data_IF_438689567784
#
_entry.id   IF_438689567784
#
_cell.length_a   1.000
_cell.length_b   1.000
_cell.length_c   1.000
_cell.angle_alpha   90.00
_cell.angle_beta   90.00
_cell.angle_gamma   90.00
#
_symmetry.space_group_name_H-M   'P 1'
#
loop_
_entity.id
_entity.type
_entity.pdbx_description
1 polymer ?
#
# COMPACT_ATOMS: atom_id res chain seq x y z
N UNK A 1 28.88 50.91 -44.67
CA UNK A 1 29.02 50.42 -45.61
C UNK A 1 28.06 48.98 -45.88
N UNK A 2 27.29 48.40 -46.30
CA UNK A 2 26.12 47.72 -46.45
C UNK A 2 25.86 46.23 -45.10
N UNK A 3 24.96 46.34 -44.62
CA UNK A 3 24.06 44.97 -45.36
C UNK A 3 24.17 43.89 -44.82
N UNK A 4 22.96 43.16 -44.41
CA UNK A 4 22.05 42.54 -44.34
C UNK A 4 21.78 41.12 -44.63
N UNK A 5 21.68 40.21 -43.91
CA UNK A 5 20.46 39.27 -43.51
C UNK A 5 20.18 38.07 -44.37
N UNK A 6 19.16 37.53 -44.00
CA UNK A 6 18.44 36.36 -44.28
C UNK A 6 18.32 35.02 -43.64
N UNK A 7 17.24 34.61 -42.66
CA UNK A 7 16.72 33.36 -42.67
C UNK A 7 16.68 32.05 -44.04
N UNK A 8 17.19 30.94 -43.58
CA UNK A 8 16.88 29.44 -44.86
C UNK A 8 15.47 28.92 -43.58
N UNK A 9 14.13 29.30 -43.78
CA UNK A 9 13.38 28.17 -43.96
C UNK A 9 12.74 27.84 -45.26
N UNK A 10 12.46 26.40 -45.80
CA UNK A 10 11.32 26.10 -46.40
C UNK A 10 10.97 24.51 -46.49
N UNK A 11 10.07 24.57 -46.58
CA UNK A 11 9.12 23.59 -46.35
C UNK A 11 8.55 22.79 -48.32
N UNK A 12 8.35 21.60 -48.05
CA UNK A 12 7.48 20.69 -49.00
C UNK A 12 8.25 20.28 -50.31
N UNK A 13 7.38 19.18 -50.71
CA UNK A 13 7.11 17.99 -51.85
C UNK A 13 7.54 16.62 -51.32
N UNK A 14 7.17 15.70 -51.80
CA UNK A 14 5.77 14.48 -52.33
C UNK A 14 5.93 14.66 -53.56
N UNK A 15 5.17 12.99 -53.41
CA UNK A 15 4.64 12.09 -54.62
C UNK A 15 5.65 11.65 -55.11
N UNK A 16 5.57 10.36 -55.98
CA UNK A 16 4.48 8.98 -56.01
C UNK A 16 5.26 7.81 -55.93
N UNK A 17 4.65 6.68 -56.16
CA UNK A 17 3.68 5.76 -56.74
C UNK A 17 3.11 4.85 -55.88
N UNK A 18 1.92 4.11 -56.75
CA UNK A 18 1.31 3.12 -56.00
C UNK A 18 2.02 1.71 -56.48
N UNK A 19 1.79 0.56 -55.47
CA UNK A 19 1.43 -0.68 -56.14
C UNK A 19 0.74 -2.31 -55.13
N UNK A 20 -0.43 -2.23 -55.57
CA UNK A 20 -1.49 -3.59 -54.78
C UNK A 20 -0.90 -4.97 -54.44
N UNK A 21 -0.79 -5.42 -53.61
CA UNK A 21 -1.23 -6.87 -53.47
C UNK A 21 -2.26 -7.35 -51.74
N UNK A 22 -3.32 -8.05 -52.16
CA UNK A 22 -3.71 -9.23 -51.58
C UNK A 22 -4.06 -9.13 -50.21
N UNK A 23 -5.02 -9.51 -49.69
CA UNK A 23 -5.90 -10.05 -48.70
C UNK A 23 -5.07 -11.24 -48.01
N UNK A 24 -4.77 -11.10 -46.61
CA UNK A 24 -5.03 -12.11 -45.84
C UNK A 24 -5.74 -11.54 -44.17
N UNK A 25 -6.73 -12.09 -44.48
CA UNK A 25 -7.88 -11.77 -43.37
C UNK A 25 -7.06 -12.34 -42.29
N UNK A 26 -6.54 -11.69 -41.22
CA UNK A 26 -6.10 -11.89 -39.88
C UNK A 26 -7.22 -11.86 -39.05
N UNK A 27 -7.47 -13.40 -38.96
CA UNK A 27 -8.46 -13.80 -37.76
C UNK A 27 -7.98 -13.28 -36.77
N UNK A 28 -8.23 -12.12 -35.68
CA UNK A 28 -7.86 -11.80 -34.58
C UNK A 28 -8.47 -12.90 -33.68
N UNK A 29 -7.86 -14.07 -33.47
CA UNK A 29 -8.38 -14.82 -32.42
C UNK A 29 -7.97 -13.87 -30.93
N UNK A 30 -8.71 -13.24 -30.46
CA UNK A 30 -8.68 -12.68 -28.81
C UNK A 30 -8.69 -13.71 -28.15
N UNK A 31 -7.51 -14.08 -27.98
CA UNK A 31 -7.41 -14.76 -26.62
C UNK A 31 -7.75 -14.00 -25.16
N UNK A 32 -8.66 -14.24 -24.68
CA UNK A 32 -9.41 -13.43 -23.80
C UNK A 32 -8.49 -14.44 -22.52
N UNK A 33 -7.67 -13.61 -22.17
CA UNK A 33 -6.85 -14.32 -21.28
C UNK A 33 -7.69 -13.78 -19.94
N UNK A 34 -8.85 -14.25 -19.88
CA UNK A 34 -9.53 -14.91 -18.46
C UNK A 34 -8.45 -15.40 -17.29
N UNK A 35 -7.47 -14.06 -17.03
CA UNK A 35 -6.49 -14.16 -15.74
C UNK A 35 -7.70 -14.52 -14.70
N UNK A 36 -7.96 -15.60 -14.16
CA UNK A 36 -8.51 -16.22 -13.30
C UNK A 36 -7.74 -15.75 -12.04
N UNK A 37 -6.89 -14.92 -11.63
CA UNK A 37 -6.24 -14.27 -10.50
C UNK A 37 -7.12 -15.47 -9.39
N UNK A 38 -6.29 -15.98 -9.00
CA UNK A 38 -7.13 -17.06 -7.58
C UNK A 38 -7.26 -16.22 -6.57
N UNK A 39 -8.40 -15.81 -6.61
CA UNK A 39 -9.09 -15.07 -5.65
C UNK A 39 -8.48 -15.48 -4.17
N UNK A 40 -7.80 -14.95 -3.66
CA UNK A 40 -7.33 -15.23 -2.10
C UNK A 40 -7.96 -16.44 -1.06
N UNK A 41 -8.07 -17.12 -1.16
CA UNK A 41 -9.05 -18.30 -0.48
C UNK A 41 -8.49 -18.21 0.75
N UNK A 42 -9.59 -18.48 2.20
CA UNK A 42 -8.89 -18.07 3.88
C UNK A 42 -9.93 -18.45 4.70
N UNK A 43 -10.09 -18.98 5.98
CA UNK A 43 -11.33 -19.36 6.59
C UNK A 43 -12.41 -17.96 6.90
N UNK A 44 -12.93 -17.95 7.05
CA UNK A 44 -13.99 -16.69 7.36
C UNK A 44 -13.45 -16.14 8.71
N UNK A 45 -13.21 -14.76 8.36
CA UNK A 45 -13.10 -14.08 9.59
C UNK A 45 -14.15 -14.14 10.94
N UNK A 46 -13.80 -14.18 11.87
CA UNK A 46 -14.65 -14.12 13.11
C UNK A 46 -14.81 -12.35 13.61
N UNK A 47 -15.97 -12.01 13.21
CA UNK A 47 -16.73 -10.24 13.35
C UNK A 47 -17.49 -11.01 14.78
N UNK A 48 -17.01 -10.20 15.45
CA UNK A 48 -17.65 -10.14 17.25
C UNK A 48 -18.47 -8.99 17.33
N UNK A 49 -18.03 -7.78 16.74
CA UNK A 49 -17.80 -6.14 16.56
C UNK A 49 -18.11 -6.03 15.18
N UNK A 50 -19.83 -5.61 14.71
CA UNK A 50 -19.34 -5.62 13.25
C UNK A 50 -19.92 -3.82 12.85
N UNK A 51 -19.49 -3.19 13.76
CA UNK A 51 -19.57 -1.35 13.43
C UNK A 51 -17.31 -1.39 13.51
N UNK A 52 -17.29 -2.31 14.29
CA UNK A 52 -15.51 -2.20 13.79
C UNK A 52 -15.22 -2.96 13.04
N UNK A 53 -15.77 -3.70 12.43
CA UNK A 53 -15.34 -4.34 11.05
C UNK A 53 -15.66 -3.26 9.65
N UNK A 54 -17.12 -2.62 9.83
CA UNK A 54 -17.12 -1.86 8.48
C UNK A 54 -16.29 -0.57 9.12
N UNK A 55 -15.65 -0.15 10.49
CA UNK A 55 -14.98 1.22 10.62
C UNK A 55 -13.44 0.54 9.76
N UNK A 56 -13.32 -0.94 9.72
CA UNK A 56 -11.69 -1.22 9.54
C UNK A 56 -11.89 -1.36 7.82
N UNK A 57 -13.16 -1.80 7.43
CA UNK A 57 -12.89 -1.92 6.24
C UNK A 57 -12.48 -0.93 5.01
N UNK A 58 -12.12 -1.00 4.09
CA UNK A 58 -11.24 -0.30 2.89
C UNK A 58 -10.13 0.09 3.18
N UNK A 59 -9.72 1.55 3.04
CA UNK A 59 -8.45 2.45 2.72
C UNK A 59 -8.53 3.19 3.88
N UNK A 60 -7.11 3.00 4.63
CA UNK A 60 -6.68 3.63 5.95
C UNK A 60 -5.01 4.23 5.91
N UNK A 61 -5.16 4.92 6.36
CA UNK A 61 -3.35 5.88 6.36
C UNK A 61 -2.79 5.11 7.50
N UNK A 62 -1.20 4.47 7.17
CA UNK A 62 -0.57 3.71 7.84
C UNK A 62 0.81 3.70 7.83
N UNK A 63 0.97 4.24 9.50
CA UNK A 63 2.64 4.27 9.85
C UNK A 63 3.79 3.61 10.51
N UNK A 64 4.33 3.59 10.54
CA UNK A 64 5.67 3.32 11.35
C UNK A 64 6.15 4.80 11.70
N UNK A 65 6.18 5.00 13.07
CA UNK A 65 7.14 6.08 13.95
C UNK A 65 8.51 6.14 13.45
N UNK A 66 9.06 5.43 12.42
CA UNK A 66 10.82 5.85 12.62
C UNK A 66 10.88 6.27 10.96
N UNK A 67 9.69 6.51 10.11
CA UNK A 67 9.53 6.76 8.41
C UNK A 67 9.24 8.04 8.67
N UNK A 68 8.04 8.27 9.12
CA UNK A 68 7.34 9.67 8.89
C UNK A 68 6.21 9.82 9.75
N UNK A 69 5.87 11.26 10.33
CA UNK A 69 4.54 11.62 10.76
C UNK A 69 3.57 12.16 9.87
N UNK A 70 4.16 12.54 8.77
CA UNK A 70 3.56 13.54 7.62
C UNK A 70 3.73 12.68 6.77
N UNK A 71 4.31 11.78 6.43
CA UNK A 71 3.78 10.88 4.94
C UNK A 71 3.75 9.47 5.29
N UNK A 72 1.82 9.32 5.31
CA UNK A 72 1.59 8.14 5.74
C UNK A 72 1.62 7.11 4.28
N UNK A 73 1.76 6.25 4.74
CA UNK A 73 1.19 4.55 3.87
C UNK A 73 0.07 4.24 4.11
N UNK A 74 -0.62 3.23 2.87
CA UNK A 74 -2.31 3.39 3.26
C UNK A 74 -2.00 1.44 3.11
N UNK A 75 -2.68 1.22 4.36
CA UNK A 75 -3.55 -0.27 4.52
C UNK A 75 -4.56 -0.15 3.90
N UNK A 76 -4.80 -1.05 3.17
CA UNK A 76 -6.32 -1.01 2.21
C UNK A 76 -6.40 -2.93 2.80
N UNK A 77 -7.69 -3.05 3.67
CA UNK A 77 -9.08 -3.81 3.58
C UNK A 77 -9.98 -3.92 3.07
N UNK A 78 -10.00 -5.08 2.45
CA UNK A 78 -11.28 -5.95 1.85
C UNK A 78 -11.84 -7.19 2.45
N UNK A 79 -13.28 -7.18 2.49
CA UNK A 79 -13.65 -8.71 2.61
C UNK A 79 -13.82 -9.35 1.11
N UNK A 80 -13.72 -10.33 1.21
CA UNK A 80 -13.63 -11.31 -0.32
C UNK A 80 -14.61 -12.57 0.53
N UNK A 81 -15.71 -13.36 0.40
CA UNK A 81 -15.78 -14.39 0.96
C UNK A 81 -16.13 -14.04 2.23
N UNK A 82 -16.52 -13.11 3.08
CA UNK A 82 -16.49 -13.43 4.41
C UNK A 82 -14.93 -13.50 4.87
N UNK A 83 -13.93 -13.63 3.90
CA UNK A 83 -12.51 -13.34 4.94
C UNK A 83 -12.03 -11.77 4.56
N UNK A 84 -11.67 -10.74 6.06
CA UNK A 84 -11.24 -9.48 5.55
C UNK A 84 -9.22 -9.82 5.46
N UNK A 85 -9.10 -9.35 4.26
CA UNK A 85 -7.83 -9.38 3.91
C UNK A 85 -7.20 -8.08 3.93
N UNK A 86 -5.74 -7.81 4.51
CA UNK A 86 -5.25 -6.78 4.37
C UNK A 86 -3.70 -6.85 3.50
N UNK A 87 -3.67 -5.52 3.29
CA UNK A 87 -2.29 -5.58 2.22
C UNK A 87 -2.08 -4.07 2.38
N UNK A 88 -0.65 -3.65 2.73
CA UNK A 88 -0.54 -2.08 2.59
C UNK A 88 0.80 -1.91 2.40
N UNK A 89 1.27 -0.26 2.23
CA UNK A 89 2.66 -0.08 2.12
C UNK A 89 3.05 1.17 2.62
N UNK A 90 4.27 1.56 3.34
CA UNK A 90 4.71 3.00 3.63
C UNK A 90 5.99 2.90 3.11
N UNK A 91 6.15 4.02 2.33
CA UNK A 91 7.82 4.53 1.58
C UNK A 91 8.38 5.15 2.20
N UNK A 92 9.48 5.34 2.86
CA UNK A 92 10.62 6.54 3.19
C UNK A 92 10.32 7.69 1.93
N UNK A 93 10.52 9.33 2.02
CA UNK A 93 10.56 9.92 0.94
C UNK A 93 11.92 10.57 0.55
N UNK A 94 12.93 10.21 1.43
CA UNK A 94 14.12 10.39 1.96
C UNK A 94 15.32 9.51 1.68
N UNK A 95 15.12 7.82 2.14
CA UNK A 95 15.67 7.41 1.89
C UNK A 95 14.94 5.61 1.74
N UNK A 96 15.61 5.02 1.51
CA UNK A 96 15.09 3.60 1.30
C UNK A 96 13.93 2.63 2.52
N UNK A 97 13.79 3.20 3.92
CA UNK A 97 13.15 2.88 4.42
C UNK A 97 11.52 2.10 4.30
N UNK A 98 10.86 1.37 4.44
CA UNK A 98 9.83 1.29 4.23
C UNK A 98 8.83 0.42 5.65
N UNK A 99 7.61 0.20 5.75
CA UNK A 99 6.47 -0.79 6.59
C UNK A 99 5.63 -1.35 5.19
N UNK A 100 5.94 -2.50 5.59
CA UNK A 100 4.61 -3.37 4.13
C UNK A 100 3.98 -3.88 5.63
N UNK A 101 2.79 -4.17 4.65
CA UNK A 101 2.00 -5.39 5.86
C UNK A 101 0.49 -6.45 5.07
N UNK A 102 0.69 -7.75 5.07
CA UNK A 102 -0.04 -8.48 3.98
C UNK A 102 -0.41 -10.02 4.96
N UNK A 103 -1.58 -9.85 4.30
CA UNK A 103 -2.28 -11.54 5.41
C UNK A 103 -3.99 -11.45 5.29
N UNK A 104 -4.23 -11.67 6.38
CA UNK A 104 -5.88 -11.97 6.30
C UNK A 104 -6.18 -11.57 7.96
N UNK A 105 -7.57 -10.71 8.30
CA UNK A 105 -7.66 -10.47 9.53
C UNK A 105 -8.55 -12.15 9.65
N UNK A 106 -8.22 -12.68 10.96
CA UNK A 106 -8.72 -14.24 11.35
C UNK A 106 -9.86 -13.78 12.62
N UNK A 107 -9.85 -12.37 12.97
CA UNK A 107 -10.68 -11.86 14.27
C UNK A 107 -11.13 -10.36 14.44
N UNK A 108 -12.22 -9.60 14.33
CA UNK A 108 -12.65 -8.27 14.68
C UNK A 108 -13.38 -8.59 16.06
N UNK A 109 -13.42 -7.45 16.99
CA UNK A 109 -14.21 -7.46 18.15
C UNK A 109 -13.96 -6.02 18.11
N UNK A 110 -14.69 -5.13 19.82
CA UNK A 110 -14.83 -4.33 19.98
C UNK A 110 -13.36 -3.38 19.86
N UNK A 111 -12.04 -4.18 20.83
CA UNK A 111 -10.89 -3.53 20.90
C UNK A 111 -10.07 -3.56 20.09
N UNK A 112 -10.20 -4.09 18.72
CA UNK A 112 -9.17 -4.35 17.36
C UNK A 112 -9.77 -5.44 16.89
N UNK A 113 -8.52 -5.59 16.16
CA UNK A 113 -8.35 -7.46 15.19
C UNK A 113 -7.03 -8.05 15.73
N UNK A 114 -7.45 -9.33 15.15
CA UNK A 114 -6.07 -10.21 15.01
C UNK A 114 -5.94 -10.72 13.50
N UNK A 115 -4.98 -10.25 13.44
CA UNK A 115 -4.13 -10.51 11.85
C UNK A 115 -3.09 -12.01 11.72
N UNK A 116 -3.37 -12.23 10.75
CA UNK A 116 -2.06 -13.28 10.41
C UNK A 116 -1.59 -13.52 8.75
N UNK A 117 -0.20 -13.08 9.10
CA UNK A 117 0.89 -12.77 7.84
C UNK A 117 1.60 -12.25 7.91
N UNK A 118 2.11 -11.30 7.17
CA UNK A 118 3.88 -10.99 7.17
C UNK A 118 3.46 -9.26 7.45
N UNK A 119 4.62 -8.12 8.33
CA UNK A 119 4.77 -6.97 8.85
C UNK A 119 6.53 -7.01 8.40
N UNK A 120 6.75 -6.16 7.64
CA UNK A 120 8.33 -6.41 7.26
C UNK A 120 8.56 -4.89 7.49
N UNK A 121 9.77 -4.09 8.01
CA UNK A 121 9.81 -2.74 8.20
C UNK A 121 11.51 -3.18 8.10
N UNK A 122 11.83 -1.77 7.47
CA UNK A 122 13.23 -1.58 7.51
C UNK A 122 13.72 -0.23 7.54
N UNK A 123 14.74 0.02 8.30
CA UNK A 123 15.36 1.44 8.40
C UNK A 123 16.12 1.46 9.07
N UNK A 124 17.07 2.49 8.25
CA UNK A 124 18.36 2.41 7.80
C UNK A 124 19.37 2.29 9.04
N UNK A 125 19.15 2.46 9.97
CA UNK A 125 19.74 2.45 11.40
C UNK A 125 19.48 1.28 12.36
N UNK A 126 18.53 0.90 12.21
CA UNK A 126 17.95 -0.44 12.78
C UNK A 126 18.17 -1.85 12.16
N UNK A 127 19.18 -2.89 12.71
CA UNK A 127 19.28 -4.48 12.44
C UNK A 127 20.70 -3.99 10.87
N UNK A 128 21.32 -3.08 11.16
CA UNK A 128 22.45 -2.75 10.02
C UNK A 128 21.77 -2.54 8.65
N UNK A 129 20.32 -2.01 8.81
CA UNK A 129 19.49 -1.14 7.56
C UNK A 129 19.10 -2.26 6.63
N UNK A 130 18.92 -3.39 7.27
CA UNK A 130 18.12 -4.92 6.53
C UNK A 130 16.87 -4.77 7.40
N UNK A 131 16.03 -5.30 6.45
CA UNK A 131 14.72 -5.44 6.29
C UNK A 131 14.36 -6.78 7.74
N UNK A 132 13.70 -6.53 8.66
CA UNK A 132 13.15 -7.70 9.59
C UNK A 132 11.33 -7.41 9.41
N UNK A 133 11.25 -9.22 9.10
CA UNK A 133 9.67 -9.56 9.25
C UNK A 133 8.78 -10.13 10.31
N UNK A 134 8.07 -9.86 10.78
CA UNK A 134 7.13 -11.10 11.67
C UNK A 134 6.23 -11.39 11.06
N UNK A 135 6.22 -12.65 10.86
CA UNK A 135 5.37 -13.42 10.60
C UNK A 135 4.22 -14.35 11.75
N UNK A 136 2.70 -13.89 11.15
CA UNK A 136 2.29 -15.18 12.09
C UNK A 136 1.08 -14.35 12.37
N UNK A 137 0.31 -14.87 13.58
CA UNK A 137 -0.47 -14.11 14.53
C UNK A 137 -0.21 -12.80 15.21
N UNK A 138 -0.98 -11.91 14.97
CA UNK A 138 -0.50 -10.24 15.57
C UNK A 138 -1.79 -10.04 15.77
N UNK A 139 -1.88 -9.10 17.30
CA UNK A 139 -2.67 -8.45 17.63
C UNK A 139 -3.01 -6.74 17.19
N UNK A 140 -4.11 -5.87 16.80
CA UNK A 140 -4.05 -4.91 16.86
C UNK A 140 -4.73 -4.03 17.38
N UNK A 141 -4.33 -3.73 18.40
CA UNK A 141 -5.49 -2.69 19.74
C UNK A 141 -6.26 -1.30 19.39
N UNK A 142 -7.27 -1.19 19.16
CA UNK A 142 -7.77 0.37 19.01
C UNK A 142 -7.84 0.93 20.38
N UNK A 143 -7.07 2.52 19.74
CA UNK A 143 -7.26 3.52 20.05
C UNK A 143 -8.52 4.30 20.15
N UNK A 144 -9.51 4.08 20.53
CA UNK A 144 -10.85 5.24 20.10
C UNK A 144 -10.37 6.75 20.35
N UNK A 145 -9.63 6.61 21.70
CA UNK A 145 -9.63 8.41 21.89
C UNK A 145 -8.45 9.08 20.97
N UNK A 146 -7.63 8.03 20.44
CA UNK A 146 -6.49 8.52 19.42
C UNK A 146 -6.76 8.53 17.83
N UNK A 147 -7.83 7.65 17.47
CA UNK A 147 -8.19 6.86 16.60
C UNK A 147 -7.18 6.33 15.72
N UNK A 148 -6.24 5.09 16.52
CA UNK A 148 -5.68 4.14 15.80
C UNK A 148 -5.65 2.69 16.32
N UNK A 149 -5.63 1.62 14.84
CA UNK A 149 -5.23 0.22 15.74
C UNK A 149 -3.60 0.32 15.46
N UNK A 150 -3.17 -0.26 16.72
CA UNK A 150 -1.62 -0.37 16.53
C UNK A 150 -1.19 -1.94 17.14
N UNK A 151 -0.24 -2.26 16.34
CA UNK A 151 0.24 -3.41 16.23
C UNK A 151 0.90 -3.56 18.09
N UNK A 152 0.28 -4.77 18.81
CA UNK A 152 0.69 -5.17 20.16
C UNK A 152 1.79 -5.41 20.47
N UNK A 153 2.18 -5.89 20.14
CA UNK A 153 3.54 -6.90 20.47
C UNK A 153 4.70 -5.54 19.49
N UNK A 154 4.83 -4.57 20.25
CA UNK A 154 6.02 -3.38 19.71
C UNK A 154 6.99 -3.87 19.72
N UNK A 155 7.33 -5.17 20.48
CA UNK A 155 9.31 -5.15 20.64
C UNK A 155 9.54 -5.37 19.13
N UNK A 156 10.77 -5.12 18.93
CA UNK A 156 11.36 -4.78 17.68
C UNK A 156 12.79 -5.93 18.57
N UNK A 157 13.42 -7.10 17.71
CA UNK A 157 14.54 -8.12 18.65
C UNK A 157 15.63 -6.87 18.51
N UNK A 158 15.78 -5.70 17.59
CA UNK A 158 17.02 -5.19 17.85
C UNK A 158 17.26 -4.24 18.92
N UNK A 159 16.26 -4.12 19.82
CA UNK A 159 16.47 -3.36 21.03
C UNK A 159 15.42 -1.96 21.11
N UNK A 160 14.38 -1.88 20.07
CA UNK A 160 13.36 -0.86 19.80
C UNK A 160 11.70 -0.95 19.94
N UNK A 161 11.25 -0.03 19.94
CA UNK A 161 10.24 -0.43 19.98
C UNK A 161 9.29 0.30 18.23
N UNK A 162 8.37 -0.40 17.67
CA UNK A 162 7.95 -0.17 16.49
C UNK A 162 6.08 0.16 16.44
N UNK A 163 6.40 1.37 16.59
CA UNK A 163 4.39 2.00 16.03
C UNK A 163 4.04 1.58 15.06
N UNK A 164 3.44 0.92 15.12
CA UNK A 164 2.94 0.56 13.61
C UNK A 164 1.49 0.81 13.49
N UNK A 165 0.82 1.59 13.15
CA UNK A 165 -0.35 2.33 13.20
C UNK A 165 -1.02 2.46 11.74
N UNK A 166 -2.43 1.66 12.05
CA UNK A 166 -3.07 1.80 11.18
C UNK A 166 -4.49 2.80 11.85
N UNK A 167 -4.35 4.27 11.22
CA UNK A 167 -5.37 5.46 11.49
C UNK A 167 -7.05 4.76 10.95
N UNK A 168 -7.96 5.22 11.59
CA UNK A 168 -9.17 5.29 11.77
C UNK A 168 -9.41 6.00 9.92
N UNK A 169 -8.50 7.24 10.16
CA UNK A 169 -8.64 8.32 8.87
C UNK A 169 -7.83 8.90 8.86
N UNK A 170 -7.38 9.96 7.98
CA UNK A 170 -6.29 11.00 7.44
C UNK A 170 -6.47 11.76 8.54
N UNK A 171 -7.65 12.29 9.31
CA UNK A 171 -7.62 13.43 10.26
C UNK A 171 -7.15 12.95 11.69
N UNK A 172 -7.41 11.32 12.38
CA UNK A 172 -6.84 11.08 13.34
C UNK A 172 -5.10 10.88 13.15
N UNK A 173 -5.07 10.76 12.20
CA UNK A 173 -3.56 10.27 11.42
C UNK A 173 -2.72 11.47 12.05
N UNK A 174 -3.66 12.82 11.61
CA UNK A 174 -2.54 14.09 11.67
C UNK A 174 -2.62 14.83 13.17
N UNK A 175 -3.44 14.34 14.06
CA UNK A 175 -3.59 14.60 15.22
C UNK A 175 -2.75 14.03 16.17
N UNK A 176 -1.36 14.96 16.24
CA UNK A 176 -0.11 14.10 16.35
C UNK A 176 -0.19 14.06 18.09
N UNK A 177 -0.02 12.85 18.06
CA UNK A 177 -0.12 11.90 19.52
C UNK A 177 0.65 12.91 20.15
N UNK A 178 0.21 13.57 21.54
CA UNK A 178 0.62 14.75 22.48
C UNK A 178 2.39 13.85 23.07
N UNK A 179 2.36 12.42 22.87
CA UNK A 179 3.61 12.13 23.63
C UNK A 179 4.69 11.31 22.35
N UNK A 180 4.54 12.30 20.79
CA UNK A 180 5.39 11.55 19.65
C UNK A 180 6.76 13.02 19.70
N UNK A 181 7.48 13.13 20.73
CA UNK A 181 8.34 13.71 20.89
C UNK A 181 9.77 12.81 20.64
N UNK A 182 10.02 12.85 19.29
CA UNK A 182 11.44 12.16 18.94
C UNK A 182 12.65 12.99 19.19
#
# INVERSE_FOLDING_TARGET
MNQASIHVLHYMLLRHITRITASAALILIAASCSSTGSRPSGPPTVVAHKEAARALEGKRPMALQWISWDHFGVAEVRNINKTYWISGRQQSRINGDFLKINGRISQIDATGFTFVGDITTKVYHINDGKPFTRSGPQRFLANTRRGYWRLANMNNPFGVTDYVDIFFNINTARQRPADAVL
#
